data_IF_810290220464
#
_entry.id   IF_810290220464
#
_cell.length_a   1.000
_cell.length_b   1.000
_cell.length_c   1.000
_cell.angle_alpha   90.00
_cell.angle_beta   90.00
_cell.angle_gamma   90.00
#
_symmetry.space_group_name_H-M   'P 1'
#
loop_
_entity.id
_entity.type
_entity.pdbx_description
1 polymer ?
2 non-polymer ?
3 non-polymer ?
4 water ?
#
# COMPACT_ATOMS: atom_id res chain seq x y z
N UNK A 3 3.16 -18.78 -15.01
CA UNK A 3 3.73 -19.41 -13.78
C UNK A 3 4.04 -18.37 -12.71
N UNK A 4 3.28 -18.42 -11.62
CA UNK A 4 3.47 -17.48 -10.51
C UNK A 4 4.56 -18.00 -9.58
N UNK A 5 5.36 -17.07 -9.02
CA UNK A 5 6.31 -17.42 -7.95
C UNK A 5 6.36 -16.25 -6.96
N UNK A 6 6.35 -16.56 -5.67
CA UNK A 6 6.45 -15.50 -4.68
C UNK A 6 7.84 -14.87 -4.62
N UNK A 7 8.83 -15.53 -5.22
CA UNK A 7 10.22 -15.07 -5.16
C UNK A 7 10.71 -14.44 -6.47
N UNK A 8 9.77 -14.08 -7.34
CA UNK A 8 10.05 -13.38 -8.57
C UNK A 8 8.98 -12.31 -8.75
N UNK A 9 9.26 -11.34 -9.61
CA UNK A 9 8.27 -10.33 -9.98
C UNK A 9 7.35 -10.92 -11.05
N UNK A 10 6.05 -10.83 -10.80
CA UNK A 10 5.03 -11.40 -11.68
C UNK A 10 4.32 -10.33 -12.49
N UNK A 11 4.08 -10.60 -13.77
CA UNK A 11 3.39 -9.59 -14.58
C UNK A 11 1.91 -9.53 -14.19
N UNK A 12 1.17 -8.54 -14.71
CA UNK A 12 -0.22 -8.38 -14.28
C UNK A 12 -1.09 -9.60 -14.57
N UNK A 13 -0.92 -10.17 -15.76
CA UNK A 13 -1.73 -11.36 -16.12
C UNK A 13 -1.54 -12.46 -15.07
N UNK A 14 -0.31 -12.60 -14.61
CA UNK A 14 0.05 -13.63 -13.64
C UNK A 14 -0.50 -13.27 -12.26
N UNK A 15 -0.39 -11.99 -11.86
CA UNK A 15 -0.95 -11.56 -10.56
C UNK A 15 -2.46 -11.75 -10.56
N UNK A 16 -3.10 -11.35 -11.66
CA UNK A 16 -4.55 -11.45 -11.78
C UNK A 16 -4.98 -12.91 -11.63
N UNK A 17 -4.32 -13.81 -12.38
CA UNK A 17 -4.60 -15.25 -12.30
C UNK A 17 -4.38 -15.77 -10.87
N UNK A 18 -3.33 -15.25 -10.21
CA UNK A 18 -3.05 -15.59 -8.82
C UNK A 18 -4.17 -15.13 -7.88
N UNK A 19 -4.73 -13.94 -8.07
CA UNK A 19 -5.79 -13.49 -7.15
C UNK A 19 -6.97 -14.46 -7.19
N UNK A 20 -7.24 -14.98 -8.38
CA UNK A 20 -8.33 -15.94 -8.58
C UNK A 20 -7.99 -17.29 -7.94
N UNK A 21 -6.78 -17.77 -8.20
CA UNK A 21 -6.33 -19.09 -7.75
C UNK A 21 -6.10 -19.16 -6.23
N UNK A 22 -5.47 -18.13 -5.66
CA UNK A 22 -5.26 -18.14 -4.21
C UNK A 22 -6.59 -18.07 -3.45
N UNK A 23 -7.58 -17.39 -4.02
CA UNK A 23 -8.90 -17.32 -3.41
C UNK A 23 -9.58 -18.69 -3.46
N UNK A 24 -9.61 -19.31 -4.64
CA UNK A 24 -10.27 -20.61 -4.81
C UNK A 24 -9.61 -21.70 -3.94
N UNK A 25 -8.28 -21.60 -3.78
CA UNK A 25 -7.52 -22.57 -2.97
C UNK A 25 -7.74 -22.38 -1.47
N UNK A 26 -8.17 -21.19 -1.08
CA UNK A 26 -8.33 -20.85 0.34
C UNK A 26 -9.70 -20.19 0.63
N UNK A 27 -10.81 -20.88 0.27
CA UNK A 27 -12.11 -20.21 0.29
C UNK A 27 -12.63 -19.82 1.66
N UNK A 28 -12.10 -20.42 2.73
CA UNK A 28 -12.55 -20.08 4.06
C UNK A 28 -11.65 -19.05 4.73
N UNK A 29 -10.65 -18.56 3.98
CA UNK A 29 -9.75 -17.52 4.48
C UNK A 29 -9.69 -16.28 3.57
N UNK A 30 -10.09 -16.43 2.30
CA UNK A 30 -9.95 -15.35 1.32
C UNK A 30 -11.18 -15.24 0.44
N UNK A 31 -11.69 -14.01 0.27
CA UNK A 31 -12.64 -13.75 -0.82
C UNK A 31 -12.12 -12.62 -1.71
N UNK A 32 -12.52 -12.64 -2.97
CA UNK A 32 -12.06 -11.63 -3.94
C UNK A 32 -13.23 -10.82 -4.46
N UNK A 33 -13.05 -9.50 -4.54
CA UNK A 33 -14.00 -8.63 -5.24
C UNK A 33 -13.23 -7.72 -6.19
N UNK A 34 -13.96 -7.14 -7.15
CA UNK A 34 -13.42 -6.04 -7.95
C UNK A 34 -14.07 -4.75 -7.44
N UNK A 35 -13.25 -3.78 -7.07
CA UNK A 35 -13.76 -2.56 -6.47
C UNK A 35 -13.92 -1.42 -7.49
N UNK A 36 -13.56 -1.70 -8.74
CA UNK A 36 -13.66 -0.70 -9.80
C UNK A 36 -12.81 -1.13 -10.99
N UNK A 37 -12.70 -0.25 -11.97
CA UNK A 37 -11.85 -0.52 -13.12
C UNK A 37 -10.88 0.63 -13.35
N UNK A 38 -9.78 0.32 -13.99
CA UNK A 38 -8.75 1.32 -14.30
C UNK A 38 -9.14 2.15 -15.52
N UNK A 39 -8.32 3.15 -15.85
CA UNK A 39 -8.53 3.95 -17.03
C UNK A 39 -8.65 3.10 -18.29
N UNK A 40 -7.84 2.05 -18.38
CA UNK A 40 -7.77 1.19 -19.56
C UNK A 40 -8.76 0.00 -19.47
N UNK A 41 -9.52 -0.04 -18.38
CA UNK A 41 -10.61 -1.02 -18.20
C UNK A 41 -10.25 -2.30 -17.47
N UNK A 42 -9.11 -2.31 -16.78
CA UNK A 42 -8.72 -3.48 -16.00
C UNK A 42 -9.42 -3.50 -14.65
N UNK A 43 -9.86 -4.69 -14.24
CA UNK A 43 -10.51 -4.84 -12.93
C UNK A 43 -9.50 -4.62 -11.80
N UNK A 44 -9.87 -3.79 -10.83
CA UNK A 44 -9.03 -3.56 -9.65
C UNK A 44 -9.45 -4.55 -8.56
N UNK A 45 -8.63 -5.57 -8.35
CA UNK A 45 -8.98 -6.64 -7.41
C UNK A 45 -8.59 -6.34 -5.97
N UNK A 46 -9.46 -6.76 -5.06
CA UNK A 46 -9.24 -6.62 -3.62
C UNK A 46 -9.46 -7.99 -2.96
N UNK A 47 -8.52 -8.39 -2.12
CA UNK A 47 -8.63 -9.64 -1.37
C UNK A 47 -9.00 -9.34 0.07
N UNK A 48 -10.04 -10.02 0.58
CA UNK A 48 -10.42 -9.89 1.98
C UNK A 48 -9.90 -11.14 2.66
N UNK A 49 -8.90 -10.96 3.53
CA UNK A 49 -8.17 -12.09 4.11
C UNK A 49 -8.49 -12.16 5.61
N UNK A 50 -8.97 -13.32 6.06
CA UNK A 50 -9.41 -13.46 7.44
C UNK A 50 -10.46 -14.55 7.54
N UNK A 51 -10.65 -15.04 8.76
CA UNK A 51 -11.72 -16.00 9.03
C UNK A 51 -13.03 -15.22 9.20
N UNK A 52 -14.00 -15.43 8.30
CA UNK A 52 -15.26 -14.68 8.38
C UNK A 52 -15.91 -14.77 9.75
N UNK A 53 -16.49 -13.66 10.17
CA UNK A 53 -17.17 -13.56 11.46
C UNK A 53 -17.98 -12.29 11.52
N UNK A 54 -18.86 -12.16 12.52
CA UNK A 54 -19.65 -10.95 12.64
C UNK A 54 -18.89 -9.76 13.22
N UNK A 55 -19.19 -8.58 12.69
CA UNK A 55 -18.72 -7.30 13.23
C UNK A 55 -17.20 -7.23 13.48
N UNK A 56 -16.43 -7.72 12.50
CA UNK A 56 -14.97 -7.73 12.63
C UNK A 56 -14.35 -6.40 12.24
N UNK A 57 -13.37 -5.93 13.02
CA UNK A 57 -12.57 -4.77 12.58
C UNK A 57 -11.64 -5.20 11.44
N UNK A 58 -11.12 -4.23 10.71
CA UNK A 58 -10.31 -4.51 9.54
C UNK A 58 -9.08 -3.59 9.45
N UNK A 59 -8.08 -4.05 8.72
CA UNK A 59 -6.93 -3.23 8.34
C UNK A 59 -6.91 -3.23 6.82
N UNK A 60 -6.75 -2.05 6.23
CA UNK A 60 -6.66 -1.93 4.77
C UNK A 60 -5.20 -1.76 4.36
N UNK A 61 -4.76 -2.51 3.36
CA UNK A 61 -3.39 -2.36 2.87
C UNK A 61 -3.36 -2.33 1.36
N UNK A 62 -2.70 -1.33 0.77
CA UNK A 62 -2.53 -1.31 -0.68
C UNK A 62 -1.07 -1.43 -1.10
N UNK A 63 -0.86 -1.99 -2.27
CA UNK A 63 0.45 -2.01 -2.93
C UNK A 63 0.29 -1.52 -4.36
N UNK A 64 1.41 -1.13 -4.98
CA UNK A 64 1.39 -0.83 -6.39
C UNK A 64 0.63 0.43 -6.73
N UNK A 65 0.54 1.39 -5.81
CA UNK A 65 0.08 2.73 -6.22
C UNK A 65 0.99 3.30 -7.30
N UNK A 66 2.30 3.07 -7.15
CA UNK A 66 3.27 3.51 -8.15
C UNK A 66 3.82 2.34 -8.95
N UNK A 67 3.78 2.48 -10.27
CA UNK A 67 4.03 1.37 -11.18
C UNK A 67 5.41 0.71 -11.03
N UNK A 68 6.45 1.54 -10.92
CA UNK A 68 7.84 1.03 -10.92
C UNK A 68 8.30 0.38 -9.62
N UNK A 69 7.52 0.52 -8.55
CA UNK A 69 7.91 0.01 -7.24
C UNK A 69 7.56 -1.46 -7.07
N UNK A 70 8.19 -2.29 -7.91
CA UNK A 70 7.83 -3.71 -8.02
C UNK A 70 7.90 -4.51 -6.72
N UNK A 71 8.78 -4.11 -5.81
CA UNK A 71 8.85 -4.78 -4.53
C UNK A 71 7.56 -4.61 -3.71
N UNK A 72 6.86 -3.50 -3.91
CA UNK A 72 5.57 -3.27 -3.25
C UNK A 72 4.55 -4.35 -3.67
N UNK A 73 4.39 -4.51 -4.98
CA UNK A 73 3.46 -5.52 -5.53
C UNK A 73 3.81 -6.92 -4.97
N UNK A 74 5.12 -7.23 -4.97
CA UNK A 74 5.65 -8.49 -4.44
C UNK A 74 5.28 -8.65 -2.96
N UNK A 75 5.34 -7.55 -2.21
CA UNK A 75 5.00 -7.64 -0.80
C UNK A 75 3.53 -7.99 -0.52
N UNK A 76 2.57 -7.37 -1.22
CA UNK A 76 1.17 -7.73 -0.97
C UNK A 76 0.95 -9.22 -1.24
N UNK A 77 1.58 -9.74 -2.29
CA UNK A 77 1.51 -11.18 -2.57
C UNK A 77 2.12 -11.97 -1.43
N UNK A 78 3.28 -11.53 -0.95
CA UNK A 78 3.94 -12.20 0.18
C UNK A 78 3.08 -12.23 1.43
N UNK A 79 2.41 -11.11 1.72
CA UNK A 79 1.54 -11.04 2.87
C UNK A 79 0.47 -12.13 2.80
N UNK A 80 -0.17 -12.25 1.63
CA UNK A 80 -1.22 -13.26 1.45
C UNK A 80 -0.63 -14.67 1.55
N UNK A 81 0.55 -14.87 0.96
CA UNK A 81 1.31 -16.11 1.11
C UNK A 81 1.42 -16.49 2.58
N UNK A 82 1.85 -15.54 3.39
CA UNK A 82 2.10 -15.79 4.81
C UNK A 82 0.80 -16.10 5.56
N UNK A 83 -0.26 -15.39 5.20
CA UNK A 83 -1.57 -15.60 5.84
C UNK A 83 -2.04 -17.04 5.63
N UNK A 84 -1.99 -17.51 4.39
CA UNK A 84 -2.46 -18.86 4.06
C UNK A 84 -1.53 -19.96 4.58
N UNK A 85 -0.22 -19.69 4.56
CA UNK A 85 0.77 -20.68 4.98
C UNK A 85 0.79 -20.89 6.50
N UNK A 86 0.62 -19.82 7.25
CA UNK A 86 0.85 -19.86 8.69
C UNK A 86 -0.41 -19.77 9.55
N UNK A 87 -1.57 -19.47 8.96
CA UNK A 87 -2.82 -19.59 9.72
C UNK A 87 -2.95 -21.02 10.23
N UNK A 88 -3.16 -21.17 11.52
CA UNK A 88 -3.21 -22.49 12.15
C UNK A 88 -1.87 -23.00 12.63
N UNK A 89 -0.78 -22.36 12.21
CA UNK A 89 0.57 -22.83 12.51
C UNK A 89 1.41 -21.89 13.35
N UNK A 90 1.01 -20.65 13.43
CA UNK A 90 1.76 -19.66 14.17
C UNK A 90 0.75 -18.84 14.97
N UNK A 91 1.01 -18.70 16.26
CA UNK A 91 0.08 -18.07 17.19
C UNK A 91 -0.48 -16.72 16.74
N UNK A 92 0.41 -15.83 16.34
CA UNK A 92 0.01 -14.44 16.09
C UNK A 92 -0.81 -14.29 14.81
N UNK A 93 -0.34 -14.86 13.71
CA UNK A 93 -1.10 -14.80 12.46
C UNK A 93 -2.49 -15.41 12.63
N UNK A 94 -2.57 -16.47 13.43
CA UNK A 94 -3.84 -17.13 13.71
C UNK A 94 -4.79 -16.19 14.44
N UNK A 95 -4.28 -15.53 15.49
CA UNK A 95 -5.08 -14.57 16.24
C UNK A 95 -5.53 -13.42 15.34
N UNK A 96 -4.60 -12.94 14.50
CA UNK A 96 -4.90 -11.81 13.62
C UNK A 96 -6.05 -12.13 12.68
N UNK A 97 -5.97 -13.27 12.00
CA UNK A 97 -6.99 -13.61 11.02
C UNK A 97 -8.34 -13.97 11.68
N UNK A 98 -8.31 -14.45 12.93
CA UNK A 98 -9.56 -14.68 13.66
C UNK A 98 -10.27 -13.40 14.05
N UNK A 99 -9.48 -12.41 14.47
CA UNK A 99 -10.01 -11.21 15.10
C UNK A 99 -10.22 -10.03 14.14
N UNK A 100 -9.40 -9.98 13.09
CA UNK A 100 -9.43 -8.92 12.08
C UNK A 100 -9.60 -9.47 10.67
N UNK A 101 -10.08 -8.62 9.78
CA UNK A 101 -10.01 -8.89 8.35
C UNK A 101 -8.94 -7.98 7.78
N UNK A 102 -8.18 -8.47 6.81
CA UNK A 102 -7.27 -7.62 6.05
C UNK A 102 -7.81 -7.43 4.65
N UNK A 103 -8.01 -6.18 4.26
CA UNK A 103 -8.32 -5.87 2.87
C UNK A 103 -7.01 -5.57 2.16
N UNK A 104 -6.57 -6.49 1.31
CA UNK A 104 -5.29 -6.36 0.62
C UNK A 104 -5.58 -6.04 -0.83
N UNK A 105 -5.12 -4.88 -1.29
CA UNK A 105 -5.27 -4.48 -2.67
C UNK A 105 -3.91 -4.66 -3.34
N UNK A 106 -3.69 -5.79 -4.05
CA UNK A 106 -2.33 -6.11 -4.47
C UNK A 106 -1.72 -5.18 -5.50
N UNK A 107 -2.52 -4.66 -6.42
CA UNK A 107 -2.00 -3.68 -7.38
C UNK A 107 -3.09 -2.64 -7.63
N UNK A 108 -2.86 -1.40 -7.19
CA UNK A 108 -3.82 -0.34 -7.47
C UNK A 108 -3.67 0.15 -8.90
N UNK A 109 -2.45 0.55 -9.28
CA UNK A 109 -2.18 1.17 -10.57
C UNK A 109 -1.78 0.10 -11.58
N UNK A 110 -2.79 -0.68 -11.96
CA UNK A 110 -2.59 -1.79 -12.89
C UNK A 110 -2.09 -1.33 -14.27
N UNK A 111 -2.68 -0.24 -14.79
CA UNK A 111 -2.32 0.24 -16.14
C UNK A 111 -0.85 0.63 -16.18
N UNK A 112 -0.43 1.39 -15.17
CA UNK A 112 0.97 1.75 -15.03
C UNK A 112 1.90 0.55 -14.86
N UNK A 113 1.47 -0.42 -14.05
CA UNK A 113 2.25 -1.65 -13.86
C UNK A 113 2.49 -2.39 -15.18
N UNK A 114 1.42 -2.61 -15.94
CA UNK A 114 1.55 -3.20 -17.28
C UNK A 114 2.58 -2.45 -18.12
N UNK A 115 2.50 -1.11 -18.09
CA UNK A 115 3.39 -0.25 -18.87
C UNK A 115 4.86 -0.42 -18.45
N UNK A 116 5.11 -0.71 -17.18
CA UNK A 116 6.51 -0.95 -16.75
C UNK A 116 7.07 -2.27 -17.25
N UNK A 117 6.18 -3.21 -17.58
CA UNK A 117 6.56 -4.49 -18.17
C UNK A 117 6.71 -4.41 -19.69
N UNK A 118 5.97 -3.51 -20.32
CA UNK A 118 5.89 -3.51 -21.80
C UNK A 118 6.71 -2.41 -22.48
N UNK A 119 6.87 -1.27 -21.83
CA UNK A 119 7.40 -0.05 -22.47
C UNK A 119 8.42 0.73 -21.66
N UNK A 120 8.17 0.91 -20.37
CA UNK A 120 9.01 1.81 -19.60
C UNK A 120 9.09 1.38 -18.13
N UNK A 121 10.18 0.70 -17.79
CA UNK A 121 10.37 0.12 -16.44
C UNK A 121 10.28 1.16 -15.32
N UNK A 122 10.65 2.40 -15.63
CA UNK A 122 10.68 3.50 -14.67
C UNK A 122 9.39 4.35 -14.58
N UNK A 123 8.32 3.92 -15.22
CA UNK A 123 7.06 4.66 -15.16
C UNK A 123 6.51 4.69 -13.72
N UNK A 124 5.96 5.84 -13.31
CA UNK A 124 5.41 6.04 -11.96
C UNK A 124 3.89 6.15 -11.93
N UNK A 125 3.37 7.01 -12.81
CA UNK A 125 1.97 7.48 -12.76
C UNK A 125 0.96 6.49 -13.35
N UNK A 126 -0.30 6.91 -13.37
CA UNK A 126 -1.34 6.18 -14.11
C UNK A 126 -1.08 6.33 -15.61
N UNK A 127 -2.01 5.81 -16.43
CA UNK A 127 -1.90 5.93 -17.87
C UNK A 127 -3.06 6.72 -18.52
N UNK A 128 -3.70 7.58 -17.72
CA UNK A 128 -4.80 8.41 -18.23
C UNK A 128 -4.31 9.59 -19.07
N UNK A 129 -5.15 10.04 -19.99
CA UNK A 129 -4.80 11.20 -20.80
C UNK A 129 -5.06 12.52 -20.08
N UNK A 130 -4.39 13.56 -20.57
CA UNK A 130 -4.50 14.91 -20.03
C UNK A 130 -4.87 15.91 -21.12
N UNK A 131 -5.79 16.82 -20.80
CA UNK A 131 -6.19 17.89 -21.73
C UNK A 131 -5.03 18.83 -22.08
N UNK A 132 -4.97 19.27 -23.34
CA UNK A 132 -4.00 20.26 -23.80
C UNK A 132 -2.54 19.81 -23.93
N UNK A 133 -2.29 18.51 -23.76
CA UNK A 133 -0.93 17.95 -23.83
C UNK A 133 -0.97 16.48 -24.23
N UNK A 134 0.17 15.95 -24.72
CA UNK A 134 0.30 14.50 -24.94
C UNK A 134 0.95 13.78 -23.76
N UNK A 135 1.34 14.53 -22.74
CA UNK A 135 1.87 13.92 -21.51
C UNK A 135 0.78 13.10 -20.85
N UNK A 136 1.19 11.95 -20.34
CA UNK A 136 0.27 10.97 -19.81
C UNK A 136 0.39 10.83 -18.29
N UNK A 137 -0.75 10.67 -17.64
CA UNK A 137 -0.80 10.13 -16.28
C UNK A 137 -0.85 11.14 -15.14
N UNK A 138 -1.36 10.64 -14.02
CA UNK A 138 -1.50 11.39 -12.76
C UNK A 138 -0.83 10.54 -11.69
N UNK A 139 -0.24 11.19 -10.70
CA UNK A 139 0.32 10.48 -9.54
C UNK A 139 -0.83 10.14 -8.60
N UNK A 140 -1.20 8.85 -8.45
CA UNK A 140 -2.36 8.60 -7.57
C UNK A 140 -2.10 9.08 -6.15
N UNK A 141 -0.83 9.07 -5.74
CA UNK A 141 -0.49 9.48 -4.39
C UNK A 141 -0.40 11.00 -4.20
N UNK A 142 -0.88 11.75 -5.20
CA UNK A 142 -1.11 13.18 -5.09
C UNK A 142 -2.56 13.48 -5.51
N UNK A 143 -3.37 12.44 -5.62
CA UNK A 143 -4.72 12.56 -6.20
C UNK A 143 -5.85 12.41 -5.17
N UNK A 144 -5.51 12.09 -3.93
CA UNK A 144 -6.51 12.02 -2.86
C UNK A 144 -6.88 13.40 -2.32
N UNK A 145 -8.06 13.46 -1.72
CA UNK A 145 -8.63 14.74 -1.29
C UNK A 145 -8.15 15.13 0.12
N UNK A 146 -6.84 15.41 0.22
CA UNK A 146 -6.19 15.76 1.49
C UNK A 146 -5.11 16.77 1.16
N UNK A 147 -5.37 18.04 1.52
CA UNK A 147 -4.50 19.15 1.10
C UNK A 147 -4.24 19.09 -0.38
N UNK A 148 -5.25 18.69 -1.15
CA UNK A 148 -5.05 18.38 -2.57
C UNK A 148 -4.40 19.50 -3.40
N UNK A 149 -3.32 19.12 -4.07
CA UNK A 149 -2.57 19.90 -5.06
C UNK A 149 -1.89 21.16 -4.53
N UNK A 150 -1.53 21.14 -3.26
CA UNK A 150 -0.71 22.18 -2.64
C UNK A 150 0.78 21.88 -2.92
N UNK A 151 1.68 22.60 -2.23
CA UNK A 151 3.10 22.45 -2.53
C UNK A 151 3.58 21.02 -2.23
N UNK A 152 4.37 20.46 -3.14
CA UNK A 152 4.77 19.06 -3.05
C UNK A 152 4.04 18.20 -4.06
N UNK A 153 3.00 18.78 -4.68
CA UNK A 153 2.38 18.17 -5.87
C UNK A 153 2.55 19.18 -7.00
N UNK A 154 2.56 18.69 -8.23
CA UNK A 154 2.70 19.57 -9.40
C UNK A 154 1.37 19.79 -10.11
N UNK A 155 1.17 21.01 -10.62
CA UNK A 155 0.03 21.31 -11.48
C UNK A 155 0.32 21.03 -12.96
N UNK A 156 1.54 20.59 -13.25
CA UNK A 156 1.96 20.29 -14.62
C UNK A 156 1.72 18.81 -14.97
N UNK A 157 0.81 18.54 -15.94
CA UNK A 157 0.52 17.13 -16.29
C UNK A 157 1.73 16.34 -16.78
N UNK A 158 2.81 17.03 -17.20
CA UNK A 158 4.01 16.36 -17.65
C UNK A 158 4.98 15.97 -16.52
N UNK A 159 4.60 16.33 -15.29
CA UNK A 159 5.43 16.10 -14.11
C UNK A 159 5.06 14.83 -13.38
N UNK A 160 6.04 14.28 -12.67
CA UNK A 160 5.92 12.99 -12.02
C UNK A 160 5.00 13.02 -10.79
N UNK A 161 4.82 14.20 -10.20
CA UNK A 161 3.92 14.39 -9.05
C UNK A 161 2.64 15.14 -9.43
N UNK A 162 2.25 15.03 -10.71
CA UNK A 162 1.03 15.72 -11.17
C UNK A 162 -0.17 15.32 -10.29
N UNK A 163 -0.90 16.30 -9.76
CA UNK A 163 -2.00 16.04 -8.82
C UNK A 163 -3.31 15.62 -9.51
N UNK A 164 -3.35 15.68 -10.83
CA UNK A 164 -4.57 15.38 -11.61
C UNK A 164 -5.44 16.61 -11.85
N UNK A 165 -6.52 16.44 -12.60
CA UNK A 165 -7.42 17.57 -12.90
C UNK A 165 -8.29 18.02 -11.72
N UNK A 166 -8.49 17.11 -10.76
CA UNK A 166 -9.31 17.33 -9.57
C UNK A 166 -8.97 16.21 -8.61
N UNK A 167 -9.27 16.37 -7.33
CA UNK A 167 -9.07 15.27 -6.38
C UNK A 167 -9.93 14.09 -6.80
N UNK A 168 -9.36 12.88 -6.76
CA UNK A 168 -10.06 11.65 -7.18
C UNK A 168 -10.44 11.65 -8.66
N UNK A 169 -9.74 12.46 -9.46
CA UNK A 169 -9.90 12.43 -10.91
C UNK A 169 -9.60 11.05 -11.52
N UNK A 170 -8.68 10.31 -10.90
CA UNK A 170 -8.32 8.98 -11.39
C UNK A 170 -9.32 7.93 -10.91
N UNK A 171 -9.74 7.06 -11.83
CA UNK A 171 -10.68 5.99 -11.50
C UNK A 171 -10.13 5.14 -10.36
N UNK A 172 -8.81 4.96 -10.36
CA UNK A 172 -8.13 4.09 -9.40
C UNK A 172 -8.22 4.71 -7.99
N UNK A 173 -7.92 6.00 -7.90
CA UNK A 173 -8.00 6.74 -6.63
C UNK A 173 -9.43 6.73 -6.12
N UNK A 174 -10.37 7.02 -7.02
CA UNK A 174 -11.79 7.06 -6.64
C UNK A 174 -12.26 5.70 -6.13
N UNK A 175 -11.82 4.62 -6.78
CA UNK A 175 -12.23 3.26 -6.39
C UNK A 175 -11.75 2.93 -4.99
N UNK A 176 -10.50 3.26 -4.71
CA UNK A 176 -9.92 3.02 -3.39
C UNK A 176 -10.64 3.85 -2.33
N UNK A 177 -10.80 5.15 -2.59
CA UNK A 177 -11.43 6.03 -1.61
C UNK A 177 -12.89 5.63 -1.37
N UNK A 178 -13.59 5.26 -2.44
CA UNK A 178 -15.00 4.83 -2.31
C UNK A 178 -15.08 3.59 -1.42
N UNK A 179 -14.16 2.65 -1.65
CA UNK A 179 -14.15 1.44 -0.85
C UNK A 179 -13.95 1.77 0.63
N UNK A 180 -12.96 2.60 0.93
CA UNK A 180 -12.71 2.95 2.33
C UNK A 180 -13.89 3.74 2.94
N UNK A 181 -14.46 4.68 2.19
CA UNK A 181 -15.64 5.41 2.70
C UNK A 181 -16.80 4.45 2.99
N UNK A 182 -16.97 3.44 2.16
CA UNK A 182 -18.06 2.47 2.31
C UNK A 182 -17.91 1.52 3.51
N UNK A 183 -16.69 1.42 4.03
CA UNK A 183 -16.36 0.46 5.08
C UNK A 183 -15.65 1.15 6.25
N UNK A 184 -15.85 2.45 6.34
CA UNK A 184 -15.11 3.29 7.27
C UNK A 184 -15.24 2.84 8.72
N UNK A 185 -16.45 2.46 9.12
CA UNK A 185 -16.72 2.09 10.50
C UNK A 185 -15.99 0.81 10.94
N UNK A 186 -15.55 0.01 9.98
CA UNK A 186 -14.80 -1.22 10.28
C UNK A 186 -13.28 -1.07 10.18
N UNK A 187 -12.82 -0.12 9.37
CA UNK A 187 -11.38 0.00 9.08
C UNK A 187 -10.66 0.78 10.16
N UNK A 188 -9.69 0.13 10.81
CA UNK A 188 -8.99 0.68 11.97
C UNK A 188 -7.55 1.11 11.68
N UNK A 189 -6.99 0.59 10.59
CA UNK A 189 -5.66 1.00 10.15
C UNK A 189 -5.56 1.01 8.65
N UNK A 190 -4.72 1.91 8.13
CA UNK A 190 -4.45 2.02 6.70
C UNK A 190 -2.96 1.88 6.49
N UNK A 191 -2.55 0.97 5.61
CA UNK A 191 -1.13 0.75 5.33
C UNK A 191 -0.89 0.81 3.82
N UNK A 192 0.08 1.63 3.40
CA UNK A 192 0.37 1.78 1.97
C UNK A 192 1.83 1.42 1.69
N UNK A 193 2.02 0.44 0.81
CA UNK A 193 3.36 -0.10 0.57
C UNK A 193 4.00 0.52 -0.68
N UNK A 194 5.23 1.01 -0.52
CA UNK A 194 5.95 1.72 -1.56
C UNK A 194 7.42 1.32 -1.53
N UNK A 195 8.23 1.92 -2.40
CA UNK A 195 9.69 1.85 -2.32
C UNK A 195 10.23 3.10 -3.00
N UNK A 196 11.51 3.44 -2.82
CA UNK A 196 12.44 2.83 -1.88
C UNK A 196 12.92 3.89 -0.91
N UNK A 197 13.79 3.48 0.01
CA UNK A 197 14.54 4.39 0.92
C UNK A 197 14.47 3.96 2.38
N UNK A 198 13.69 2.91 2.67
CA UNK A 198 13.65 2.30 4.01
C UNK A 198 13.12 3.27 5.07
N UNK A 199 11.86 3.63 4.91
CA UNK A 199 11.16 4.56 5.82
C UNK A 199 9.82 4.01 6.23
N UNK A 200 9.42 4.35 7.45
CA UNK A 200 8.03 4.24 7.85
C UNK A 200 7.56 5.66 8.15
N UNK A 201 6.59 6.12 7.35
CA UNK A 201 6.02 7.47 7.40
C UNK A 201 4.59 7.41 8.00
N UNK A 202 4.22 8.41 8.80
CA UNK A 202 2.83 8.60 9.20
C UNK A 202 2.43 10.07 8.99
N UNK A 203 1.12 10.39 9.12
CA UNK A 203 0.72 11.78 8.80
C UNK A 203 1.43 12.84 9.66
N UNK A 204 1.56 14.08 9.17
CA UNK A 204 1.05 14.52 7.89
C UNK A 204 2.13 14.74 6.84
N UNK A 205 1.73 14.60 5.58
CA UNK A 205 2.58 14.93 4.44
C UNK A 205 2.04 16.10 3.63
N UNK A 206 0.77 16.47 3.80
CA UNK A 206 0.23 17.55 2.98
C UNK A 206 0.54 18.94 3.53
N UNK A 207 1.06 18.99 4.74
CA UNK A 207 1.42 20.26 5.39
C UNK A 207 2.39 19.90 6.50
N UNK A 208 3.15 20.89 6.95
CA UNK A 208 3.97 20.73 8.14
C UNK A 208 3.08 20.86 9.35
N UNK A 209 2.50 19.74 9.75
CA UNK A 209 1.80 19.66 11.01
C UNK A 209 1.88 18.25 11.58
N UNK A 210 1.83 18.15 12.90
CA UNK A 210 1.83 16.86 13.58
C UNK A 210 0.40 16.40 13.91
N UNK A 211 0.14 15.08 13.81
CA UNK A 211 -1.18 14.53 14.09
C UNK A 211 -1.48 14.55 15.59
N UNK A 212 -2.78 14.50 15.92
CA UNK A 212 -3.28 14.49 17.28
C UNK A 212 -2.56 13.44 18.14
N UNK A 213 -2.37 12.26 17.56
CA UNK A 213 -1.71 11.16 18.28
C UNK A 213 -0.26 10.96 17.86
N UNK A 214 0.44 12.07 17.64
CA UNK A 214 1.85 12.04 17.23
C UNK A 214 2.75 11.18 18.14
N UNK A 215 2.66 11.39 19.45
CA UNK A 215 3.47 10.62 20.39
C UNK A 215 3.22 9.12 20.20
N UNK A 216 1.95 8.73 20.08
CA UNK A 216 1.60 7.31 19.91
C UNK A 216 2.18 6.76 18.60
N UNK A 217 2.03 7.52 17.53
CA UNK A 217 2.53 7.05 16.23
C UNK A 217 4.05 6.99 16.16
N UNK A 218 4.70 7.98 16.74
CA UNK A 218 6.16 8.02 16.88
C UNK A 218 6.62 6.74 17.57
N UNK A 219 6.02 6.43 18.72
CA UNK A 219 6.42 5.26 19.50
C UNK A 219 6.18 3.96 18.73
N UNK A 220 5.04 3.90 18.04
CA UNK A 220 4.66 2.70 17.30
C UNK A 220 5.59 2.50 16.10
N UNK A 221 5.87 3.57 15.38
CA UNK A 221 6.80 3.48 14.25
C UNK A 221 8.20 3.06 14.72
N UNK A 222 8.64 3.63 15.84
CA UNK A 222 9.94 3.31 16.42
C UNK A 222 10.02 1.82 16.74
N UNK A 223 8.97 1.27 17.35
CA UNK A 223 8.92 -0.13 17.72
C UNK A 223 8.88 -1.05 16.49
N UNK A 224 8.14 -0.64 15.45
CA UNK A 224 8.02 -1.42 14.21
C UNK A 224 9.36 -1.49 13.49
N UNK A 225 10.09 -0.38 13.48
CA UNK A 225 11.42 -0.29 12.88
C UNK A 225 12.38 -1.22 13.62
N UNK A 226 12.27 -1.21 14.95
CA UNK A 226 13.08 -2.07 15.82
C UNK A 226 12.82 -3.56 15.52
N UNK A 227 11.54 -3.93 15.40
CA UNK A 227 11.16 -5.31 15.07
C UNK A 227 11.69 -5.73 13.72
N UNK A 228 11.57 -4.83 12.74
CA UNK A 228 12.03 -5.13 11.39
C UNK A 228 13.54 -5.44 11.38
N UNK A 229 14.30 -4.71 12.18
CA UNK A 229 15.77 -4.82 12.18
C UNK A 229 16.22 -6.14 12.78
N UNK A 230 15.37 -6.79 13.57
CA UNK A 230 15.77 -8.01 14.30
C UNK A 230 16.21 -9.14 13.37
N UNK A 231 15.64 -9.18 12.17
CA UNK A 231 15.85 -10.31 11.27
C UNK A 231 17.21 -10.27 10.57
N UNK A 232 17.51 -9.15 9.92
CA UNK A 232 18.73 -9.01 9.14
C UNK A 232 19.55 -7.75 9.48
N UNK A 233 19.08 -6.97 10.45
CA UNK A 233 19.71 -5.69 10.79
C UNK A 233 19.47 -4.54 9.82
N UNK A 234 18.46 -4.69 8.97
CA UNK A 234 18.10 -3.62 8.04
C UNK A 234 17.61 -2.40 8.80
N UNK A 235 18.17 -1.25 8.44
CA UNK A 235 17.95 -0.01 9.16
C UNK A 235 16.92 0.86 8.44
N UNK A 236 15.81 1.11 9.13
CA UNK A 236 14.77 2.03 8.69
C UNK A 236 14.78 3.29 9.54
N UNK A 237 14.38 4.40 8.96
CA UNK A 237 14.10 5.61 9.72
C UNK A 237 12.59 5.86 9.65
N UNK A 238 12.10 6.79 10.44
CA UNK A 238 10.65 6.97 10.57
C UNK A 238 10.29 8.36 11.05
N UNK A 239 9.03 8.72 10.85
CA UNK A 239 8.50 9.95 11.40
C UNK A 239 7.33 10.44 10.57
N UNK A 240 6.84 11.66 10.88
CA UNK A 240 5.78 12.26 10.09
C UNK A 240 6.31 12.52 8.69
N UNK A 241 5.47 12.38 7.67
CA UNK A 241 5.94 12.43 6.29
C UNK A 241 6.64 13.73 5.91
N UNK A 242 6.00 14.86 6.21
CA UNK A 242 6.58 16.15 5.83
C UNK A 242 7.90 16.41 6.58
N UNK A 243 8.03 15.88 7.80
CA UNK A 243 9.29 16.04 8.55
C UNK A 243 10.43 15.10 8.11
N UNK A 244 10.08 13.89 7.67
CA UNK A 244 11.07 12.85 7.39
C UNK A 244 11.40 12.70 5.92
N UNK A 245 10.45 13.07 5.07
CA UNK A 245 10.56 12.76 3.66
C UNK A 245 10.52 14.05 2.89
N UNK A 246 9.31 14.56 2.66
CA UNK A 246 9.09 15.81 1.92
C UNK A 246 7.60 16.08 1.93
N UNK A 247 7.21 17.29 1.54
CA UNK A 247 5.78 17.56 1.36
C UNK A 247 5.29 16.70 0.21
N UNK A 248 4.15 16.04 0.42
CA UNK A 248 3.55 15.17 -0.59
C UNK A 248 2.03 15.15 -0.35
N UNK A 249 1.36 16.26 -0.70
CA UNK A 249 -0.08 16.40 -0.49
C UNK A 249 -0.90 15.48 -1.38
N UNK A 250 -2.11 15.14 -0.95
CA UNK A 250 -2.98 14.29 -1.76
C UNK A 250 -2.68 12.81 -1.64
N UNK A 251 -2.08 12.43 -0.51
CA UNK A 251 -1.72 11.03 -0.26
C UNK A 251 -2.85 10.25 0.38
N UNK A 252 -2.89 8.94 0.10
CA UNK A 252 -3.93 8.08 0.65
C UNK A 252 -3.84 7.98 2.16
N UNK A 253 -2.62 7.97 2.69
CA UNK A 253 -2.42 7.87 4.14
C UNK A 253 -2.98 9.06 4.91
N UNK A 254 -2.74 10.28 4.42
CA UNK A 254 -3.27 11.48 5.09
C UNK A 254 -4.79 11.54 4.92
N UNK A 255 -5.26 11.15 3.74
CA UNK A 255 -6.70 11.15 3.49
C UNK A 255 -7.40 10.16 4.45
N UNK A 256 -6.86 8.95 4.56
CA UNK A 256 -7.43 7.94 5.46
C UNK A 256 -7.40 8.43 6.91
N UNK A 257 -6.29 9.04 7.31
CA UNK A 257 -6.18 9.57 8.65
C UNK A 257 -7.27 10.61 8.91
N UNK A 258 -7.49 11.52 7.96
CA UNK A 258 -8.49 12.56 8.18
C UNK A 258 -9.94 12.04 8.09
N UNK A 259 -10.09 10.80 7.61
CA UNK A 259 -11.38 10.07 7.69
C UNK A 259 -11.61 9.47 9.08
N UNK A 260 -10.57 9.50 9.91
CA UNK A 260 -10.64 9.02 11.29
C UNK A 260 -9.89 7.72 11.52
N UNK A 261 -9.17 7.25 10.50
CA UNK A 261 -8.36 6.03 10.63
C UNK A 261 -7.02 6.47 11.25
N UNK A 262 -6.91 6.31 12.57
CA UNK A 262 -5.83 6.99 13.30
C UNK A 262 -4.48 6.29 13.26
N UNK A 263 -4.47 5.06 12.74
CA UNK A 263 -3.26 4.31 12.52
C UNK A 263 -3.05 4.24 11.02
N UNK A 264 -2.21 5.13 10.53
CA UNK A 264 -2.04 5.25 9.10
C UNK A 264 -0.58 5.39 8.79
N UNK A 265 -0.05 4.48 7.96
CA UNK A 265 1.37 4.42 7.70
C UNK A 265 1.68 4.16 6.23
N UNK A 266 2.76 4.78 5.77
CA UNK A 266 3.36 4.46 4.48
C UNK A 266 4.70 3.78 4.75
N UNK A 267 4.92 2.63 4.11
CA UNK A 267 6.18 1.91 4.20
C UNK A 267 6.91 2.09 2.89
N UNK A 268 8.14 2.57 2.95
CA UNK A 268 9.01 2.63 1.76
C UNK A 268 10.05 1.56 1.98
N UNK A 269 10.03 0.51 1.16
CA UNK A 269 10.87 -0.66 1.40
C UNK A 269 12.29 -0.48 0.86
N UNK A 270 13.02 -1.59 0.76
CA UNK A 270 14.41 -1.57 0.27
C UNK A 270 14.51 -1.05 -1.17
N UNK A 271 15.67 -0.54 -1.59
CA UNK A 271 16.86 -0.36 -0.73
C UNK A 271 17.09 1.12 -0.40
N UNK A 272 18.36 1.56 -0.34
CA UNK A 272 18.66 2.97 -0.09
C UNK A 272 19.30 3.67 -1.31
N UNK A 273 19.17 3.04 -2.48
CA UNK A 273 19.58 3.67 -3.73
C UNK A 273 20.56 2.88 -4.58
N UNK A 274 21.12 1.79 -4.05
CA UNK A 274 22.07 0.99 -4.82
C UNK A 274 21.39 0.47 -6.08
N UNK A 275 20.24 -0.20 -5.90
CA UNK A 275 19.39 -0.64 -6.99
C UNK A 275 18.12 0.22 -7.16
N UNK A 276 17.67 0.82 -6.08
CA UNK A 276 16.52 1.72 -6.15
C UNK A 276 15.25 0.94 -6.47
N UNK A 277 14.52 1.39 -7.47
CA UNK A 277 13.30 0.69 -7.89
C UNK A 277 13.57 -0.66 -8.53
N UNK A 278 14.77 -0.83 -9.07
CA UNK A 278 15.11 -2.07 -9.79
C UNK A 278 15.78 -3.05 -8.81
N UNK A 279 15.05 -3.33 -7.73
CA UNK A 279 15.54 -4.21 -6.68
C UNK A 279 15.60 -5.63 -7.23
N UNK A 280 16.76 -6.29 -7.12
CA UNK A 280 16.87 -7.65 -7.67
C UNK A 280 15.89 -8.65 -7.05
N UNK A 281 15.42 -9.59 -7.85
CA UNK A 281 14.53 -10.65 -7.37
C UNK A 281 15.13 -11.44 -6.20
N UNK A 282 16.45 -11.57 -6.19
CA UNK A 282 17.16 -12.26 -5.10
C UNK A 282 16.90 -11.62 -3.73
N UNK A 283 16.47 -10.36 -3.71
CA UNK A 283 16.16 -9.67 -2.45
C UNK A 283 14.68 -9.71 -2.05
N UNK A 284 13.81 -10.28 -2.89
CA UNK A 284 12.37 -10.32 -2.58
C UNK A 284 12.11 -11.02 -1.24
N UNK A 285 12.66 -12.23 -1.08
CA UNK A 285 12.41 -13.03 0.14
C UNK A 285 12.78 -12.26 1.41
N UNK A 286 14.04 -11.84 1.51
CA UNK A 286 14.54 -11.15 2.70
C UNK A 286 13.74 -9.87 2.97
N UNK A 287 13.49 -9.10 1.91
CA UNK A 287 12.75 -7.85 2.06
C UNK A 287 11.32 -8.12 2.57
N UNK A 288 10.64 -9.08 1.97
CA UNK A 288 9.27 -9.35 2.41
C UNK A 288 9.25 -9.93 3.82
N UNK A 289 10.19 -10.81 4.14
CA UNK A 289 10.20 -11.42 5.47
C UNK A 289 10.42 -10.40 6.59
N UNK A 290 11.36 -9.48 6.40
CA UNK A 290 11.58 -8.47 7.43
C UNK A 290 10.40 -7.50 7.51
N UNK A 291 9.82 -7.17 6.36
CA UNK A 291 8.65 -6.27 6.32
C UNK A 291 7.46 -6.89 7.05
N UNK A 292 7.27 -8.20 6.88
CA UNK A 292 6.26 -8.94 7.65
C UNK A 292 6.34 -8.66 9.14
N UNK A 293 7.55 -8.59 9.68
CA UNK A 293 7.71 -8.36 11.12
C UNK A 293 7.14 -7.00 11.55
N UNK A 294 7.41 -5.97 10.74
CA UNK A 294 6.87 -4.62 11.01
C UNK A 294 5.36 -4.59 10.88
N UNK A 295 4.84 -5.18 9.81
CA UNK A 295 3.40 -5.22 9.56
C UNK A 295 2.67 -5.98 10.67
N UNK A 296 3.23 -7.10 11.10
CA UNK A 296 2.62 -7.87 12.19
C UNK A 296 2.68 -7.11 13.53
N UNK A 297 3.76 -6.38 13.75
CA UNK A 297 3.87 -5.58 14.96
C UNK A 297 2.77 -4.53 14.99
N UNK A 298 2.61 -3.81 13.88
CA UNK A 298 1.55 -2.80 13.80
C UNK A 298 0.16 -3.42 13.96
N UNK A 299 -0.06 -4.56 13.30
CA UNK A 299 -1.33 -5.28 13.39
C UNK A 299 -1.66 -5.67 14.84
N UNK A 300 -0.67 -6.24 15.54
CA UNK A 300 -0.85 -6.64 16.94
C UNK A 300 -1.18 -5.43 17.80
N UNK A 301 -0.53 -4.31 17.52
CA UNK A 301 -0.78 -3.08 18.27
C UNK A 301 -2.21 -2.62 18.07
N UNK A 302 -2.65 -2.59 16.81
CA UNK A 302 -4.00 -2.19 16.48
C UNK A 302 -5.01 -3.09 17.23
N UNK A 303 -4.78 -4.41 17.21
CA UNK A 303 -5.66 -5.33 17.93
C UNK A 303 -5.79 -5.01 19.41
N UNK A 304 -4.69 -4.56 20.01
CA UNK A 304 -4.65 -4.18 21.42
C UNK A 304 -5.18 -2.80 21.75
N UNK A 305 -5.50 -2.02 20.72
CA UNK A 305 -5.93 -0.62 20.89
C UNK A 305 -7.10 -0.29 19.98
N UNK A 306 -8.09 -1.18 19.94
CA UNK A 306 -9.27 -1.01 19.11
C UNK A 306 -10.10 0.20 19.58
N UNK A 307 -10.82 0.77 18.63
CA UNK A 307 -11.54 2.02 18.83
C UNK A 307 -12.61 2.13 17.75
#
# INVERSE_FOLDING_TARGET
TTGHSYEKYNNWETIEAWTKQVTSENPDLISRTAIGTTFLGNNIYLLKVGKPGPNKPAIFMDCGIHAREWISHAFCQWFVREAVLTYGYESHMTEFLNKLDFYVLPVLNIDGYIYTWTKNRMWRKTRSTNAGTTCIGTDPNRNFDAGWCTTGASTDPCDETYCGSAAESEKETKALADFIRNNLSSIKAYLSIHSYSQHIVYPYSYDYKLPENNAELNNLAKAAVKELATLYGTKYTYGPGATTLYLAPGGGDDWAYDQGIKYSFTFELRDKGRYGFILPESQIQATCEETMLAIKYVTNYVLGHLY
#
